data_IF_669473695110
#
_entry.id   IF_669473695110
#
_cell.length_a   1.000
_cell.length_b   1.000
_cell.length_c   1.000
_cell.angle_alpha   90.00
_cell.angle_beta   90.00
_cell.angle_gamma   90.00
#
_symmetry.space_group_name_H-M   'P 1'
#
loop_
_entity.id
_entity.type
_entity.pdbx_description
1 polymer ?
#
# COMPACT_ATOMS: atom_id res chain seq x y z
N UNK A 1 55.25 -9.03 -12.45
CA UNK A 1 54.23 -7.89 -11.20
C UNK A 1 53.31 -9.04 -10.85
N UNK A 2 53.14 -8.70 -9.75
CA UNK A 2 51.64 -9.45 -8.97
C UNK A 2 50.76 -8.54 -8.71
N UNK A 3 49.54 -8.57 -9.36
CA UNK A 3 49.33 -7.52 -8.81
C UNK A 3 48.08 -7.78 -7.49
N UNK A 4 47.95 -6.97 -6.85
CA UNK A 4 47.92 -7.20 -5.25
C UNK A 4 46.04 -7.63 -5.24
N UNK A 5 45.85 -8.90 -4.43
CA UNK A 5 44.34 -9.23 -4.63
C UNK A 5 43.85 -8.16 -4.42
N UNK A 6 42.89 -7.35 -5.23
CA UNK A 6 41.50 -6.89 -4.52
C UNK A 6 41.12 -6.90 -3.39
N UNK A 7 41.16 -6.35 -2.49
CA UNK A 7 40.32 -6.44 -1.19
C UNK A 7 39.44 -5.98 -1.79
N UNK A 8 37.70 -7.10 -1.58
CA UNK A 8 36.65 -6.12 -1.94
C UNK A 8 36.05 -5.28 -1.13
N UNK A 9 36.38 -3.98 -1.18
CA UNK A 9 36.31 -3.06 -0.27
C UNK A 9 34.88 -3.24 0.28
N UNK A 10 34.82 -2.84 1.57
CA UNK A 10 33.40 -3.21 2.14
C UNK A 10 32.33 -1.69 1.60
N UNK A 11 31.39 -2.62 1.41
CA UNK A 11 30.22 -1.59 0.67
C UNK A 11 29.88 -0.50 1.09
N UNK A 12 30.15 0.44 0.66
CA UNK A 12 29.64 2.02 0.57
C UNK A 12 28.64 1.67 1.95
N UNK A 13 29.09 2.45 2.96
CA UNK A 13 27.50 2.55 3.91
C UNK A 13 27.03 3.90 3.55
N UNK A 14 25.39 3.74 3.50
CA UNK A 14 24.41 4.79 3.20
C UNK A 14 24.62 4.99 4.31
N UNK A 15 25.11 6.63 4.22
CA UNK A 15 25.00 7.64 5.54
C UNK A 15 23.85 8.54 5.83
N UNK A 16 22.82 8.51 4.59
CA UNK A 16 21.74 9.08 4.55
C UNK A 16 20.41 8.15 4.07
N UNK A 17 19.70 8.02 4.63
CA UNK A 17 17.83 7.34 4.11
C UNK A 17 17.92 7.82 2.38
N UNK A 18 18.33 6.81 1.60
CA UNK A 18 17.98 7.23 -0.09
C UNK A 18 16.66 7.67 -0.48
N UNK A 19 16.51 8.50 -1.28
CA UNK A 19 15.05 9.25 -1.40
C UNK A 19 14.26 8.10 -2.32
N UNK A 20 14.29 6.84 -2.83
CA UNK A 20 13.54 5.97 -3.21
C UNK A 20 12.87 5.58 -2.07
N UNK A 21 13.62 5.42 -0.82
CA UNK A 21 13.16 4.26 0.40
C UNK A 21 12.08 5.59 1.58
N UNK A 22 12.62 6.98 0.78
CA UNK A 22 11.51 8.03 1.50
C UNK A 22 10.30 8.34 0.67
N UNK A 23 10.11 8.15 -0.76
CA UNK A 23 9.33 7.82 -1.83
C UNK A 23 8.48 6.82 -1.53
N UNK A 24 8.89 5.34 -1.33
CA UNK A 24 7.78 4.50 -0.86
C UNK A 24 7.50 4.95 0.70
N UNK A 25 7.91 5.32 1.41
CA UNK A 25 7.69 5.86 3.01
C UNK A 25 6.46 6.62 2.76
N UNK A 26 6.31 7.49 2.25
CA UNK A 26 5.32 8.95 1.72
C UNK A 26 4.38 8.09 0.88
N UNK A 27 4.50 7.03 -0.07
CA UNK A 27 3.60 6.44 -0.48
C UNK A 27 2.27 5.02 0.15
N UNK A 28 3.39 4.73 1.35
CA UNK A 28 2.20 4.11 1.85
C UNK A 28 1.62 5.19 3.05
N UNK A 29 2.41 6.52 3.47
CA UNK A 29 1.03 7.41 4.09
C UNK A 29 0.18 7.47 3.37
N UNK A 30 0.68 8.06 1.91
CA UNK A 30 -0.50 8.42 0.96
C UNK A 30 -1.50 7.40 1.33
N UNK A 31 -1.35 6.12 1.06
CA UNK A 31 -2.12 4.84 1.06
C UNK A 31 -3.00 4.78 2.13
N UNK A 32 -2.62 5.28 3.14
CA UNK A 32 -2.54 4.81 4.57
C UNK A 32 -4.03 6.16 4.62
N UNK A 33 -3.45 7.19 4.48
CA UNK A 33 -4.40 8.16 4.15
C UNK A 33 -5.68 8.31 3.51
N UNK A 34 -5.27 7.48 2.17
CA UNK A 34 -6.45 6.95 1.11
C UNK A 34 -7.83 6.01 1.86
N UNK A 35 -6.77 5.20 2.19
CA UNK A 35 -7.80 3.84 2.66
C UNK A 35 -8.64 4.55 3.98
N UNK A 36 -8.12 5.76 4.71
CA UNK A 36 -8.95 5.93 5.97
C UNK A 36 -10.11 6.97 5.29
N UNK A 37 -9.79 7.95 4.56
CA UNK A 37 -10.73 8.57 3.87
C UNK A 37 -11.74 8.15 3.12
N UNK A 38 -11.07 7.40 1.88
CA UNK A 38 -11.99 6.25 1.47
C UNK A 38 -12.75 5.00 2.24
N UNK A 39 -11.95 4.72 2.47
CA UNK A 39 -12.63 3.31 3.66
C UNK A 39 -13.55 3.65 4.45
N UNK A 40 -13.02 4.98 5.78
CA UNK A 40 -14.58 5.63 6.70
C UNK A 40 -15.57 5.86 5.65
N UNK A 41 -15.61 6.96 4.40
CA UNK A 41 -16.44 7.52 3.87
C UNK A 41 -17.17 6.37 3.32
N UNK A 42 -17.32 5.28 2.81
CA UNK A 42 -17.54 4.09 2.34
C UNK A 42 -18.38 3.25 2.99
N UNK A 43 -17.43 3.07 4.03
CA UNK A 43 -18.52 2.32 5.65
C UNK A 43 -18.94 3.25 6.09
N UNK A 44 -19.00 4.31 6.13
CA UNK A 44 -20.56 5.06 6.63
C UNK A 44 -21.52 5.82 6.26
N UNK A 45 -21.02 5.61 4.88
CA UNK A 45 -22.43 5.84 3.68
C UNK A 45 -23.01 4.20 3.27
N UNK A 46 -22.09 3.43 3.59
CA UNK A 46 -22.70 2.06 3.58
C UNK A 46 -23.43 1.63 5.02
N UNK A 47 -23.03 2.31 6.21
CA UNK A 47 -23.84 1.48 6.99
C UNK A 47 -24.87 2.43 7.68
N UNK A 48 -24.98 4.07 7.09
CA UNK A 48 -26.16 4.67 6.76
C UNK A 48 -27.74 4.12 5.64
N UNK A 49 -27.02 3.77 4.82
CA UNK A 49 -27.34 3.82 4.03
C UNK A 49 -28.39 1.86 4.34
N UNK A 50 -27.94 1.31 4.82
CA UNK A 50 -28.02 0.00 5.45
C UNK A 50 -29.26 0.43 6.63
N UNK A 51 -28.87 1.36 6.87
CA UNK A 51 -29.47 1.82 8.67
C UNK A 51 -30.98 2.78 8.59
N UNK A 52 -31.37 2.87 7.10
CA UNK A 52 -32.36 3.76 6.46
C UNK A 52 -33.47 2.89 6.36
N UNK A 53 -34.24 2.61 7.37
CA UNK A 53 -35.53 1.71 7.54
C UNK A 53 -36.58 2.40 6.52
N UNK A 54 -36.50 1.56 5.20
CA UNK A 54 -37.79 1.35 4.41
C UNK A 54 -38.97 0.90 5.11
N UNK A 55 -39.25 0.91 5.61
CA UNK A 55 -40.16 0.17 7.06
C UNK A 55 -41.63 1.06 6.52
N UNK A 56 -41.96 1.34 5.17
CA UNK A 56 -43.12 1.88 4.81
C UNK A 56 -43.47 0.59 3.73
N UNK A 57 -42.32 0.08 2.91
CA UNK A 57 -42.64 -0.90 1.81
C UNK A 57 -42.77 -2.24 2.42
N UNK A 58 -44.09 -2.97 2.06
CA UNK A 58 -44.46 -4.17 2.79
C UNK A 58 -44.03 -5.21 2.02
N UNK A 59 -42.56 -5.81 2.60
CA UNK A 59 -41.97 -6.82 1.78
C UNK A 59 -41.30 -7.92 3.09
N UNK A 60 -42.50 -8.40 3.50
CA UNK A 60 -41.57 -9.48 4.90
C UNK A 60 -40.97 -10.27 4.44
N UNK A 61 -39.88 -10.68 5.12
CA UNK A 61 -39.10 -11.52 5.24
C UNK A 61 -37.72 -11.95 4.73
N UNK A 62 -38.15 -12.04 3.57
CA UNK A 62 -36.70 -11.81 2.62
C UNK A 62 -35.55 -10.74 2.66
N UNK A 63 -36.15 -10.03 2.35
CA UNK A 63 -35.70 -9.02 2.65
C UNK A 63 -34.37 -8.36 3.90
N UNK A 64 -34.87 -8.82 5.34
CA UNK A 64 -34.29 -8.60 6.36
C UNK A 64 -33.20 -9.45 6.63
N UNK A 65 -33.54 -11.11 6.24
CA UNK A 65 -31.74 -11.55 6.06
C UNK A 65 -31.07 -11.14 4.98
N UNK A 66 -31.35 -10.26 3.86
CA UNK A 66 -30.37 -9.56 2.63
C UNK A 66 -29.74 -8.44 3.88
N UNK A 67 -30.37 -7.22 4.69
CA UNK A 67 -29.97 -6.54 5.23
C UNK A 67 -29.09 -6.50 6.60
N UNK A 68 -29.23 -7.88 6.83
CA UNK A 68 -28.49 -8.53 8.40
C UNK A 68 -27.67 -8.81 7.65
N UNK A 69 -27.24 -9.62 6.39
CA UNK A 69 -26.05 -10.52 5.76
C UNK A 69 -25.25 -8.89 5.32
N UNK A 70 -25.65 -8.18 4.67
CA UNK A 70 -24.97 -6.99 4.05
C UNK A 70 -24.54 -5.79 5.32
N UNK A 71 -25.12 -5.52 6.44
CA UNK A 71 -24.64 -5.19 7.46
C UNK A 71 -23.63 -5.80 8.13
N UNK A 72 -23.73 -7.09 8.04
CA UNK A 72 -22.47 -8.02 8.86
C UNK A 72 -21.11 -7.68 7.71
N UNK A 73 -21.33 -7.67 6.45
CA UNK A 73 -20.69 -7.78 5.33
C UNK A 73 -20.09 -5.91 5.34
N UNK A 74 -20.59 -5.26 5.86
CA UNK A 74 -19.85 -3.51 6.24
C UNK A 74 -18.95 -3.89 7.37
N UNK A 75 -19.69 -4.46 7.94
CA UNK A 75 -19.01 -4.45 9.37
C UNK A 75 -17.74 -5.01 9.30
N UNK A 76 -17.98 -6.39 8.55
CA UNK A 76 -16.72 -7.17 8.64
C UNK A 76 -15.47 -6.23 7.56
N UNK A 77 -16.08 -5.47 6.52
CA UNK A 77 -15.33 -4.75 5.54
C UNK A 77 -14.55 -3.29 6.43
N UNK A 78 -15.22 -3.37 6.97
CA UNK A 78 -15.02 -1.93 7.93
C UNK A 78 -13.45 -2.45 8.81
N UNK A 79 -14.12 -3.56 9.54
CA UNK A 79 -12.83 -3.72 10.50
C UNK A 79 -11.55 -4.65 9.65
N UNK A 80 -11.71 -5.01 8.79
CA UNK A 80 -10.56 -4.96 7.56
C UNK A 80 -9.85 -4.16 7.34
N UNK A 81 -10.29 -3.34 6.44
CA UNK A 81 -10.14 -1.77 6.84
C UNK A 81 -9.26 -1.05 7.65
N UNK A 82 -9.81 -0.70 8.99
CA UNK A 82 -8.62 -0.56 10.05
C UNK A 82 -7.46 -1.56 10.41
N UNK A 83 -7.62 -2.63 10.34
CA UNK A 83 -6.84 -3.44 10.46
C UNK A 83 -5.76 -2.98 9.80
N UNK A 84 -6.03 -3.24 8.24
CA UNK A 84 -5.27 -2.89 6.75
C UNK A 84 -4.20 -1.43 7.03
N UNK A 85 -5.44 -0.32 7.38
CA UNK A 85 -4.90 0.98 7.76
C UNK A 85 -3.94 1.30 8.70
N UNK A 86 -3.81 0.09 10.17
CA UNK A 86 -3.24 0.15 11.03
C UNK A 86 -1.65 -0.71 10.54
N UNK A 87 -1.55 -1.79 9.65
CA UNK A 87 -0.44 -2.67 8.93
C UNK A 87 0.19 -1.27 8.15
N UNK A 88 -0.48 -0.77 7.57
CA UNK A 88 0.49 0.37 6.79
C UNK A 88 0.99 1.51 7.84
N UNK A 89 0.34 1.55 8.54
CA UNK A 89 1.19 2.95 9.48
C UNK A 89 2.27 2.39 10.23
N UNK A 90 2.07 0.70 10.34
CA UNK A 90 3.54 -0.25 11.42
C UNK A 90 4.94 -0.14 9.55
N UNK A 91 4.20 -0.40 8.80
CA UNK A 91 4.87 -0.32 7.63
C UNK A 91 5.72 0.59 7.25
N UNK A 92 5.01 1.52 7.46
CA UNK A 92 5.86 3.00 6.71
C UNK A 92 6.88 3.55 7.81
N UNK A 93 6.56 3.06 9.42
CA UNK A 93 7.90 3.26 10.42
C UNK A 93 8.98 2.14 10.22
N UNK A 94 8.41 1.14 9.96
CA UNK A 94 9.62 -0.19 9.70
C UNK A 94 10.13 0.00 8.40
N UNK A 95 10.03 0.54 7.28
CA UNK A 95 10.86 0.78 6.45
C UNK A 95 11.26 2.00 6.09
N UNK A 96 11.12 3.04 7.21
CA UNK A 96 11.77 4.23 7.39
C UNK A 96 12.86 3.90 8.78
N UNK A 97 12.73 2.69 9.22
CA UNK A 97 13.71 2.47 9.94
C UNK A 97 14.97 1.23 9.23
N UNK A 98 14.36 0.99 8.29
CA UNK A 98 15.32 0.12 7.55
C UNK A 98 15.09 -1.46 7.80
N UNK A 99 13.82 -2.18 8.31
CA UNK A 99 13.82 -3.33 9.02
C UNK A 99 13.43 -4.39 7.44
N UNK A 100 14.46 -5.29 7.25
CA UNK A 100 14.29 -5.87 5.81
C UNK A 100 12.56 -6.82 6.11
N UNK A 101 12.29 -7.42 7.09
CA UNK A 101 10.81 -7.69 6.79
C UNK A 101 9.56 -6.67 6.69
N UNK A 102 10.22 -6.01 7.02
CA UNK A 102 9.21 -4.88 6.89
C UNK A 102 9.15 -4.50 5.31
N UNK A 103 10.16 -4.20 4.16
CA UNK A 103 10.41 -4.35 3.11
C UNK A 103 9.88 -5.39 2.03
N UNK A 104 9.94 -6.97 2.88
CA UNK A 104 9.38 -7.80 2.62
C UNK A 104 7.87 -8.17 2.09
N UNK A 105 7.18 -7.43 3.29
CA UNK A 105 5.84 -7.53 4.45
C UNK A 105 5.11 -6.39 3.08
N UNK A 106 5.61 -5.25 2.69
CA UNK A 106 5.41 -4.16 1.75
C UNK A 106 5.36 -4.80 0.36
N UNK A 107 6.38 -5.43 -0.17
CA UNK A 107 6.11 -5.89 -1.20
C UNK A 107 5.12 -6.52 -1.81
N UNK A 108 5.08 -7.93 -1.06
CA UNK A 108 3.64 -8.46 -0.79
C UNK A 108 2.70 -7.93 -1.04
N UNK A 109 2.13 -7.27 -0.17
CA UNK A 109 0.85 -6.33 -0.24
C UNK A 109 0.58 -6.07 -1.17
N UNK A 110 1.90 -5.07 -1.85
CA UNK A 110 1.51 -4.57 -2.98
C UNK A 110 1.31 -4.85 -3.84
N UNK A 111 2.21 -5.95 -4.19
CA UNK A 111 2.07 -6.85 -5.43
C UNK A 111 0.44 -7.76 -5.17
N UNK A 112 -0.49 -8.32 -3.81
CA UNK A 112 -1.27 -8.78 -3.92
C UNK A 112 -2.58 -7.30 -4.01
N UNK A 113 -2.05 -6.17 -4.08
CA UNK A 113 -3.06 -5.46 -3.76
C UNK A 113 -2.97 -5.23 -5.53
N UNK A 114 -2.33 -5.27 -6.27
CA UNK A 114 -2.35 -5.04 -8.19
C UNK A 114 -2.67 -6.35 -8.65
N UNK A 115 -2.63 -7.38 -7.43
CA UNK A 115 -3.18 -8.64 -8.37
C UNK A 115 -4.47 -8.75 -8.02
N UNK A 116 -5.14 -7.76 -7.37
CA UNK A 116 -6.88 -7.68 -6.71
C UNK A 116 -6.99 -7.10 -7.78
N UNK A 117 -6.15 -5.97 -7.82
CA UNK A 117 -7.06 -4.79 -8.61
C UNK A 117 -7.65 -4.78 -9.77
N UNK A 118 -6.70 -6.10 -10.64
CA UNK A 118 -6.33 -6.63 -11.94
C UNK A 118 -7.53 -7.36 -12.19
N UNK A 119 -8.09 -8.28 -10.87
CA UNK A 119 -8.91 -9.45 -11.28
C UNK A 119 -9.91 -8.59 -10.91
N UNK A 120 -10.21 -7.46 -10.01
CA UNK A 120 -11.53 -7.17 -9.85
C UNK A 120 -11.79 -6.45 -11.01
N UNK A 121 -11.14 -6.03 -11.84
CA UNK A 121 -11.30 -4.78 -13.04
C UNK A 121 -11.70 -6.09 -13.92
N UNK A 122 -11.14 -7.25 -14.40
CA UNK A 122 -11.86 -8.33 -14.84
C UNK A 122 -12.72 -9.21 -14.73
N UNK A 123 -13.09 -9.14 -13.74
CA UNK A 123 -14.46 -9.84 -13.05
C UNK A 123 -15.80 -9.02 -12.95
N UNK A 124 -15.20 -7.30 -12.74
CA UNK A 124 -16.81 -6.44 -12.93
C UNK A 124 -16.90 -5.71 -14.17
N UNK A 125 -15.92 -6.08 -15.13
CA UNK A 125 -16.23 -5.91 -16.95
C UNK A 125 -16.86 -7.09 -17.39
N UNK A 126 -16.98 -8.56 -16.64
CA UNK A 126 -17.92 -9.59 -16.78
C UNK A 126 -19.22 -9.66 -16.52
N UNK A 127 -19.43 -8.69 -15.34
CA UNK A 127 -20.90 -9.11 -14.68
C UNK A 127 -21.39 -7.69 -15.84
N UNK A 128 -20.83 -6.78 -16.56
CA UNK A 128 -21.67 -6.39 -17.84
C UNK A 128 -21.27 -6.87 -19.02
N UNK A 129 -22.37 -8.29 -19.10
CA UNK A 129 -22.42 -9.55 -20.35
C UNK A 129 -23.21 -8.60 -21.41
N UNK A 130 -23.22 -7.45 -21.60
CA UNK A 130 -23.24 -6.79 -23.09
C UNK A 130 -21.78 -7.04 -24.07
N UNK A 131 -22.06 -8.01 -24.64
CA UNK A 131 -21.13 -8.05 -25.93
C UNK A 131 -20.79 -7.23 -26.97
N UNK A 132 -20.54 -6.02 -26.37
CA UNK A 132 -20.57 -5.12 -27.05
C UNK A 132 -20.34 -3.58 -26.49
N UNK A 133 -20.58 -3.30 -25.24
CA UNK A 133 -20.59 -2.17 -24.34
C UNK A 133 -19.28 -1.59 -24.55
N UNK A 134 -19.16 -0.23 -24.62
CA UNK A 134 -17.85 0.21 -24.45
C UNK A 134 -17.16 0.47 -23.13
N UNK A 135 -16.12 -0.41 -23.04
CA UNK A 135 -15.63 -0.09 -21.62
C UNK A 135 -15.81 1.35 -21.12
N UNK A 136 -16.38 0.90 -20.18
CA UNK A 136 -16.13 2.38 -19.47
C UNK A 136 -15.12 2.97 -18.66
N UNK A 137 -14.92 4.11 -19.91
CA UNK A 137 -12.97 4.37 -19.71
C UNK A 137 -12.95 5.04 -18.08
N UNK A 138 -13.80 5.55 -17.45
CA UNK A 138 -14.26 5.78 -16.35
C UNK A 138 -13.25 4.38 -14.79
N UNK A 139 -13.80 3.68 -14.88
CA UNK A 139 -13.45 2.51 -13.77
C UNK A 139 -12.59 1.82 -14.30
N UNK A 140 -11.62 1.91 -15.82
CA UNK A 140 -10.09 1.74 -15.50
C UNK A 140 -9.74 2.52 -15.72
N UNK A 141 -9.66 3.71 -15.62
CA UNK A 141 -8.89 5.05 -14.84
C UNK A 141 -9.33 4.92 -13.46
N UNK A 142 -9.86 5.09 -12.59
CA UNK A 142 -10.11 5.01 -11.49
C UNK A 142 -9.27 3.89 -10.56
N UNK A 143 -9.05 2.85 -11.59
CA UNK A 143 -8.79 1.52 -10.91
C UNK A 143 -6.71 1.66 -11.17
N UNK A 144 -6.58 2.00 -12.34
CA UNK A 144 -5.59 2.67 -12.75
C UNK A 144 -4.61 3.56 -11.88
N UNK A 145 -5.28 4.70 -11.22
CA UNK A 145 -5.12 5.98 -10.49
C UNK A 145 -5.23 5.13 -9.29
N UNK A 146 -5.88 3.98 -8.78
CA UNK A 146 -5.81 3.42 -7.20
C UNK A 146 -4.53 2.40 -7.10
N UNK A 147 -3.84 1.89 -8.32
CA UNK A 147 -3.09 1.08 -8.39
C UNK A 147 -1.63 2.04 -8.46
N UNK A 148 -1.94 2.93 -9.48
CA UNK A 148 -0.55 3.64 -9.52
C UNK A 148 0.33 3.85 -8.29
N UNK A 149 -0.09 4.11 -7.24
CA UNK A 149 0.55 4.00 -5.54
C UNK A 149 1.57 3.03 -5.33
N UNK A 150 0.33 1.74 -5.35
CA UNK A 150 0.94 0.46 -5.09
C UNK A 150 2.30 0.18 -5.93
N UNK A 151 1.99 0.34 -7.61
CA UNK A 151 3.02 0.35 -8.54
C UNK A 151 4.43 1.31 -8.06
N UNK A 152 4.05 2.44 -7.78
CA UNK A 152 5.18 3.36 -7.51
C UNK A 152 6.12 3.09 -6.32
N UNK A 153 5.28 2.54 -5.27
CA UNK A 153 5.88 1.61 -3.96
C UNK A 153 6.86 0.53 -4.36
N UNK A 154 6.05 -0.18 -5.15
CA UNK A 154 7.37 -1.34 -5.45
C UNK A 154 8.47 -0.97 -6.53
N UNK A 155 8.27 -0.47 -7.02
CA UNK A 155 9.48 0.63 -8.20
C UNK A 155 10.59 1.30 -6.97
N UNK A 156 10.06 1.63 -6.17
CA UNK A 156 11.17 2.32 -5.20
C UNK A 156 11.61 1.48 -4.45
N UNK A 157 11.13 0.20 -3.91
CA UNK A 157 11.63 -1.00 -3.06
C UNK A 157 12.34 -1.98 -3.82
N UNK A 158 12.44 -1.89 -4.88
CA UNK A 158 12.83 -2.54 -5.82
C UNK A 158 14.38 -1.90 -6.80
N UNK A 159 14.77 -0.81 -6.04
CA UNK A 159 16.04 0.11 -6.29
C UNK A 159 17.18 -0.33 -5.44
N UNK A 160 18.53 -0.18 -6.38
CA UNK A 160 19.22 -0.71 -5.71
C UNK A 160 19.95 -0.08 -4.80
N UNK A 161 19.51 1.37 -4.74
CA UNK A 161 19.93 1.87 -3.31
C UNK A 161 18.67 1.23 -2.50
N UNK A 162 17.47 1.18 -2.12
CA UNK A 162 16.58 0.50 -1.09
C UNK A 162 16.87 -0.65 -1.17
N UNK A 163 17.75 -1.57 -1.53
CA UNK A 163 18.35 -3.00 -1.19
C UNK A 163 19.36 -2.89 -0.47
N UNK A 164 20.39 -1.87 -0.93
CA UNK A 164 21.53 -1.51 -0.04
C UNK A 164 21.24 -1.02 1.60
N UNK A 165 19.93 -0.10 1.22
CA UNK A 165 19.36 0.36 2.86
C UNK A 165 18.98 -0.59 3.35
N UNK A 166 18.52 -1.55 3.20
CA UNK A 166 17.79 -2.57 4.07
C UNK A 166 18.93 -3.60 4.12
N UNK A 167 19.74 -3.64 3.54
CA UNK A 167 21.00 -4.87 3.80
C UNK A 167 21.63 -4.26 4.92
N UNK A 168 21.92 -3.17 4.86
CA UNK A 168 22.60 -2.40 6.06
C UNK A 168 21.70 -2.32 7.54
N UNK A 169 20.12 -2.76 7.19
CA UNK A 169 19.63 -2.54 8.63
C UNK A 169 19.17 -1.52 8.51
N UNK A 170 19.67 -0.49 7.89
CA UNK A 170 18.53 0.74 7.71
C UNK A 170 19.56 1.97 8.62
N UNK A 171 19.17 2.16 10.14
CA UNK A 171 19.43 2.81 10.66
C UNK A 171 20.38 2.71 11.82
N UNK A 172 20.18 1.11 12.03
CA UNK A 172 20.38 0.85 12.93
C UNK A 172 22.67 1.38 13.36
N UNK A 173 23.11 0.60 11.87
CA UNK A 173 24.78 1.12 12.11
C UNK A 173 25.23 2.37 12.21
N UNK A 174 24.43 3.43 12.35
CA UNK A 174 24.32 4.84 11.95
C UNK A 174 24.37 5.26 13.70
N UNK A 175 23.42 4.71 14.88
CA UNK A 175 23.20 4.55 15.70
C UNK A 175 24.64 4.71 17.17
N UNK A 176 25.69 4.05 16.18
CA UNK A 176 27.25 4.05 17.37
C UNK A 176 28.25 4.91 16.76
N UNK A 177 28.28 5.49 15.30
CA UNK A 177 28.98 6.52 14.75
C UNK A 177 28.55 7.93 15.46
N UNK A 178 29.99 8.71 15.65
CA UNK A 178 30.10 10.12 16.14
C UNK A 178 29.51 10.68 14.81
N UNK A 179 28.86 11.73 15.13
CA UNK A 179 27.92 12.69 14.14
C UNK A 179 29.30 13.35 13.37
N UNK A 180 29.19 12.64 12.12
CA UNK A 180 29.73 13.32 10.90
C UNK A 180 29.46 14.52 10.60
N UNK A 181 30.31 15.44 10.66
CA UNK A 181 30.56 16.83 10.01
C UNK A 181 29.94 16.35 8.54
N UNK A 182 28.59 17.63 8.43
CA UNK A 182 28.45 17.83 7.14
C UNK A 182 29.84 18.09 6.36
N UNK A 183 29.60 16.95 5.38
CA UNK A 183 30.92 16.82 3.91
C UNK A 183 30.21 17.58 3.31
N UNK A 184 30.09 19.13 2.87
CA UNK A 184 29.56 19.62 1.65
C UNK A 184 30.39 19.56 0.45
N UNK A 185 30.13 18.22 -0.34
CA UNK A 185 30.91 18.84 -1.52
C UNK A 185 30.53 19.69 -2.49
N UNK A 186 31.51 20.51 -2.33
CA UNK A 186 31.27 21.95 -3.61
C UNK A 186 30.62 21.14 -4.82
N UNK A 187 29.46 21.37 -5.62
CA UNK A 187 29.43 21.17 -6.89
C UNK A 187 30.00 21.84 -7.74
#
# INVERSE_FOLDING_TARGET
MLTPPSTPLPPELLHRKPGTVTAAQVMLWLQFSFLICCGAGTGIIGVFWTSVDFGEFTFDQDLTDVFEDLAALVVMVVAVTILVVILYGILAVKIGAGRRWAQIVTILLMLASVVVGFIGMYTGFRADDDAGAAVDGSRLVWTLLGLSMPLVTLLCLFTGSANQWFRQRGREPLKGLPPQATQFRPY
#
